data_IF_266309341619
#
_entry.id   IF_266309341619
#
_cell.length_a   1.000
_cell.length_b   1.000
_cell.length_c   1.000
_cell.angle_alpha   90.00
_cell.angle_beta   90.00
_cell.angle_gamma   90.00
#
_symmetry.space_group_name_H-M   'P 1'
#
loop_
_entity.id
_entity.type
_entity.pdbx_description
1 polymer ?
#
# COMPACT_ATOMS: atom_id res chain seq x y z
N UNK A 1 -22.89 -6.11 30.50
CA UNK A 1 -23.80 -6.27 31.46
C UNK A 1 -25.68 -6.79 30.86
N UNK A 2 -26.18 -7.29 31.88
CA UNK A 2 -27.31 -8.59 31.88
C UNK A 2 -28.33 -7.46 30.83
N UNK A 3 -28.30 -5.70 30.55
CA UNK A 3 -28.95 -4.71 29.88
C UNK A 3 -28.51 -4.53 28.57
N UNK A 4 -27.74 -5.34 27.96
CA UNK A 4 -27.08 -4.45 26.69
C UNK A 4 -25.87 -3.58 26.70
N UNK A 5 -26.10 -2.59 27.79
CA UNK A 5 -24.87 -1.70 27.89
C UNK A 5 -23.69 -1.80 28.12
N UNK A 6 -22.58 -1.40 27.37
CA UNK A 6 -21.15 -1.36 27.81
C UNK A 6 -20.97 -0.56 28.63
N UNK A 7 -19.68 -0.86 29.39
CA UNK A 7 -19.34 -0.46 30.78
C UNK A 7 -17.44 -0.75 30.40
N UNK A 8 -17.20 0.49 30.79
CA UNK A 8 -15.98 0.32 31.33
C UNK A 8 -15.11 0.80 32.60
N UNK A 9 -14.11 0.37 32.74
CA UNK A 9 -13.77 0.36 34.11
C UNK A 9 -12.23 1.11 34.00
N UNK A 10 -11.92 2.38 34.28
CA UNK A 10 -11.06 3.05 34.82
C UNK A 10 -9.96 3.01 36.43
N UNK A 11 -9.08 2.22 36.23
CA UNK A 11 -8.20 2.20 37.32
C UNK A 11 -7.35 3.70 37.80
N UNK A 12 -7.58 4.08 38.25
CA UNK A 12 -6.71 5.43 38.69
C UNK A 12 -5.65 5.06 40.00
N UNK A 13 -4.61 4.84 39.18
CA UNK A 13 -3.47 4.76 39.96
C UNK A 13 -2.30 5.84 40.73
N UNK A 14 -2.67 6.68 40.68
CA UNK A 14 -1.88 8.09 41.30
C UNK A 14 -3.74 9.27 41.26
N UNK A 15 -2.97 9.98 42.41
CA UNK A 15 -3.68 11.03 42.62
C UNK A 15 -5.54 10.65 43.49
N UNK A 16 -5.47 9.69 43.60
CA UNK A 16 -6.40 9.03 44.46
C UNK A 16 -7.31 10.30 44.95
N UNK A 17 -6.61 10.43 46.25
CA UNK A 17 -6.55 11.88 47.41
C UNK A 17 -7.45 12.76 46.56
N UNK A 18 -7.34 13.10 45.74
CA UNK A 18 -8.52 14.23 45.29
C UNK A 18 -9.38 13.79 44.70
N UNK A 19 -10.13 12.55 44.74
CA UNK A 19 -11.00 12.24 43.86
C UNK A 19 -12.18 11.47 45.11
N UNK A 20 -11.51 11.58 46.93
CA UNK A 20 -11.81 10.84 47.69
C UNK A 20 -12.97 11.56 48.20
N UNK A 21 -13.62 12.71 48.27
CA UNK A 21 -14.67 13.60 48.01
C UNK A 21 -15.52 13.72 47.03
N UNK A 22 -15.37 13.33 45.76
CA UNK A 22 -16.28 13.75 44.88
C UNK A 22 -17.34 12.01 44.36
N UNK A 23 -18.23 11.88 44.59
CA UNK A 23 -19.47 11.00 44.44
C UNK A 23 -19.33 10.98 42.73
N UNK A 24 -19.15 11.67 41.82
CA UNK A 24 -18.74 11.57 40.57
C UNK A 24 -17.83 11.95 39.94
N UNK A 25 -17.12 11.60 38.68
CA UNK A 25 -15.57 12.21 38.46
C UNK A 25 -15.95 12.33 37.17
N UNK A 26 -15.91 13.40 36.36
CA UNK A 26 -15.84 13.79 34.94
C UNK A 26 -14.74 13.38 34.23
N UNK A 27 -14.61 12.52 33.43
CA UNK A 27 -13.50 12.32 32.50
C UNK A 27 -13.73 12.47 30.98
N UNK A 28 -12.58 12.66 30.12
CA UNK A 28 -12.43 12.52 28.74
C UNK A 28 -11.57 11.44 28.09
N UNK A 29 -11.65 10.68 27.71
CA UNK A 29 -10.88 9.87 26.93
C UNK A 29 -10.30 10.80 25.88
N UNK A 30 -9.26 11.20 25.78
CA UNK A 30 -8.03 11.67 24.91
C UNK A 30 -7.85 10.20 24.18
N UNK A 31 -8.37 10.38 23.07
CA UNK A 31 -7.23 9.35 21.93
C UNK A 31 -6.15 9.76 21.68
N UNK A 32 -5.05 9.01 21.64
CA UNK A 32 -3.92 10.07 20.85
C UNK A 32 -4.28 10.17 19.82
N UNK A 33 -4.30 11.50 18.98
CA UNK A 33 -4.48 12.06 17.90
C UNK A 33 -3.20 11.06 16.91
N UNK A 34 -3.09 10.17 16.35
CA UNK A 34 -2.75 9.97 15.50
C UNK A 34 -2.55 10.84 13.81
N UNK A 35 -1.08 11.37 14.36
CA UNK A 35 -0.93 12.24 13.29
C UNK A 35 -0.92 11.92 11.56
N UNK A 36 -2.25 11.71 10.88
CA UNK A 36 -2.31 11.41 9.84
C UNK A 36 -2.47 12.55 8.81
N UNK A 37 -2.66 11.81 7.45
CA UNK A 37 -3.13 12.52 6.63
C UNK A 37 -5.03 12.52 6.34
N UNK A 38 -5.84 13.45 6.26
CA UNK A 38 -6.88 13.35 6.06
C UNK A 38 -7.65 13.20 4.72
N UNK A 39 -7.99 12.02 4.13
CA UNK A 39 -7.88 12.33 2.61
C UNK A 39 -10.02 11.37 2.47
N UNK A 40 -11.01 11.78 1.74
CA UNK A 40 -11.87 11.68 1.52
C UNK A 40 -12.09 10.24 0.95
N UNK A 41 -12.73 8.83 1.75
CA UNK A 41 -13.44 7.71 1.82
C UNK A 41 -13.46 7.46 0.20
N UNK A 42 -14.10 8.12 -0.47
CA UNK A 42 -13.88 7.97 -2.24
C UNK A 42 -12.85 7.90 -2.92
N UNK A 43 -11.91 8.61 -2.52
CA UNK A 43 -10.62 8.73 -3.52
C UNK A 43 -10.00 7.21 -3.40
N UNK A 44 -10.48 6.49 -2.18
CA UNK A 44 -9.76 4.84 -1.61
C UNK A 44 -9.87 4.04 -2.55
N UNK A 45 -8.88 3.61 -3.45
CA UNK A 45 -9.25 2.45 -4.43
C UNK A 45 -8.33 1.04 -3.66
N UNK A 46 -8.28 0.02 -4.69
CA UNK A 46 -7.52 -1.10 -4.51
C UNK A 46 -6.78 -1.20 -6.31
N UNK A 47 -6.17 -1.70 -5.67
CA UNK A 47 -5.14 -1.65 -7.00
C UNK A 47 -4.18 -3.19 -6.38
N UNK A 48 -4.57 -4.26 -7.95
CA UNK A 48 -3.62 -5.50 -7.83
C UNK A 48 -2.21 -5.74 -8.00
N UNK A 49 -1.42 -6.21 -7.29
CA UNK A 49 0.26 -6.17 -7.51
C UNK A 49 0.69 -7.47 -7.75
N UNK A 50 1.44 -8.01 -8.75
CA UNK A 50 2.26 -9.50 -8.61
C UNK A 50 3.44 -9.08 -7.61
N UNK A 51 3.36 -10.49 -6.46
CA UNK A 51 4.51 -10.71 -5.36
C UNK A 51 5.25 -11.37 -5.78
N UNK A 52 6.73 -11.16 -5.89
CA UNK A 52 7.50 -12.20 -6.11
C UNK A 52 8.81 -12.22 -5.49
N UNK A 53 9.33 -12.90 -5.00
CA UNK A 53 10.37 -13.01 -3.77
C UNK A 53 11.40 -12.79 -4.14
N UNK A 54 11.70 -11.43 -3.40
CA UNK A 54 12.67 -10.52 -3.29
C UNK A 54 14.27 -11.30 -4.14
N UNK A 55 14.42 -12.54 -4.14
CA UNK A 55 15.59 -13.47 -4.15
C UNK A 55 15.42 -13.78 -5.32
N UNK A 56 14.87 -13.52 -6.62
CA UNK A 56 14.28 -13.27 -7.78
C UNK A 56 15.13 -12.28 -8.63
N UNK A 57 14.99 -11.08 -7.73
CA UNK A 57 15.20 -9.66 -7.92
C UNK A 57 16.46 -9.73 -8.45
N UNK A 58 16.57 -9.10 -9.82
CA UNK A 58 17.83 -8.74 -9.77
C UNK A 58 18.53 -7.18 -10.36
N UNK A 59 19.48 -6.91 -10.30
CA UNK A 59 20.35 -5.68 -11.22
C UNK A 59 21.21 -5.76 -12.11
N UNK A 60 20.42 -4.84 -13.56
CA UNK A 60 21.43 -5.62 -14.43
C UNK A 60 22.78 -4.14 -14.45
N UNK A 61 23.70 -4.59 -15.39
CA UNK A 61 25.00 -3.62 -15.53
C UNK A 61 24.69 -2.46 -15.68
N UNK A 62 23.89 -1.68 -16.00
CA UNK A 62 23.16 -0.64 -16.63
C UNK A 62 22.37 0.15 -15.11
N UNK A 63 22.30 -0.61 -13.72
CA UNK A 63 21.57 -0.44 -12.73
C UNK A 63 20.16 -0.75 -13.14
N UNK A 64 19.49 -0.80 -13.84
CA UNK A 64 18.07 -0.85 -14.09
C UNK A 64 17.85 -2.74 -13.03
N UNK A 65 16.82 -2.22 -12.16
CA UNK A 65 16.51 -3.42 -11.60
C UNK A 65 15.00 -4.00 -12.65
N UNK A 66 15.38 -5.50 -12.44
CA UNK A 66 13.72 -6.01 -12.88
C UNK A 66 14.67 -7.99 -12.41
N UNK A 67 14.23 -8.86 -13.60
CA UNK A 67 14.03 -10.37 -13.10
C UNK A 67 14.24 -10.91 -14.17
N UNK A 68 15.04 -12.11 -14.18
CA UNK A 68 15.03 -13.01 -15.01
C UNK A 68 14.16 -13.87 -15.72
N UNK A 69 13.77 -13.85 -17.02
CA UNK A 69 11.98 -14.40 -17.08
C UNK A 69 13.16 -15.68 -18.31
N UNK A 70 12.18 -17.26 -17.91
CA UNK A 70 12.82 -18.43 -18.58
C UNK A 70 12.17 -18.04 -19.87
N UNK A 71 13.01 -18.16 -21.41
CA UNK A 71 12.22 -18.36 -22.31
C UNK A 71 11.86 -19.62 -22.90
N UNK A 72 11.04 -20.16 -23.83
CA UNK A 72 10.44 -21.01 -24.29
C UNK A 72 12.18 -21.80 -24.83
N UNK A 73 12.80 -21.76 -25.62
CA UNK A 73 14.07 -22.07 -25.67
C UNK A 73 15.02 -22.79 -24.69
N UNK A 74 14.30 -22.20 -23.55
CA UNK A 74 15.17 -22.54 -22.41
C UNK A 74 16.11 -21.68 -21.61
N UNK A 75 16.72 -20.77 -22.50
CA UNK A 75 17.33 -19.28 -22.21
C UNK A 75 16.91 -18.73 -21.35
N UNK A 76 17.19 -17.57 -20.47
CA UNK A 76 17.03 -16.23 -19.84
C UNK A 76 17.20 -14.96 -20.35
N UNK A 77 16.11 -14.10 -20.34
CA UNK A 77 16.03 -13.06 -20.63
C UNK A 77 15.99 -12.14 -19.67
N UNK A 78 16.83 -11.07 -19.35
CA UNK A 78 16.55 -9.91 -18.13
C UNK A 78 15.39 -8.75 -18.95
N UNK A 79 14.26 -8.94 -18.24
CA UNK A 79 13.04 -7.84 -17.96
C UNK A 79 13.45 -6.67 -17.14
N UNK A 80 13.99 -5.19 -17.67
CA UNK A 80 13.81 -4.47 -16.83
C UNK A 80 12.36 -4.16 -16.24
N UNK A 81 12.15 -3.83 -14.77
CA UNK A 81 10.49 -3.44 -14.28
C UNK A 81 10.83 -3.31 -13.46
N UNK A 82 9.90 -2.19 -12.87
CA UNK A 82 10.02 -1.08 -12.29
C UNK A 82 9.18 -1.67 -11.16
N UNK A 83 9.79 -1.68 -10.02
CA UNK A 83 9.31 -2.22 -8.72
C UNK A 83 8.64 -1.24 -7.89
N UNK A 84 7.39 -1.01 -7.88
CA UNK A 84 6.24 -0.67 -6.84
C UNK A 84 6.77 -0.23 -5.63
N UNK A 85 7.01 -1.09 -4.92
CA UNK A 85 6.96 -1.42 -3.21
C UNK A 85 8.05 -2.79 -3.15
N UNK A 86 8.85 -2.35 -1.84
CA UNK A 86 9.73 -4.13 -1.81
C UNK A 86 9.43 -3.57 -0.18
N UNK A 87 9.45 -5.25 0.43
CA UNK A 87 9.11 -5.24 2.13
C UNK A 87 10.77 -6.03 2.03
N UNK A 88 10.40 -6.89 3.06
CA UNK A 88 11.74 -7.87 3.36
C UNK A 88 11.64 -8.53 3.10
N UNK A 89 10.49 -9.09 2.27
CA UNK A 89 10.19 -10.95 1.78
C UNK A 89 9.96 -10.59 0.30
N UNK A 90 9.12 -9.87 -0.35
CA UNK A 90 8.62 -9.87 -1.23
C UNK A 90 8.82 -7.97 -2.26
N UNK A 91 9.21 -8.16 -3.81
CA UNK A 91 8.46 -6.91 -4.52
C UNK A 91 7.65 -7.22 -4.97
N UNK A 92 6.64 -6.12 -5.20
CA UNK A 92 5.36 -5.85 -5.88
C UNK A 92 5.85 -5.10 -6.78
N UNK A 93 4.86 -5.14 -8.07
CA UNK A 93 5.00 -5.27 -9.43
C UNK A 93 3.58 -4.67 -10.24
N UNK A 94 3.91 -3.98 -10.96
CA UNK A 94 2.51 -3.22 -11.48
C UNK A 94 1.95 -4.60 -12.26
N UNK A 95 0.81 -5.42 -12.45
CA UNK A 95 0.19 -6.12 -13.52
C UNK A 95 -0.31 -4.90 -14.88
N UNK A 96 0.47 -5.31 -15.89
CA UNK A 96 0.84 -4.79 -16.86
C UNK A 96 -1.08 -4.91 -17.44
N UNK A 97 -1.38 -3.98 -18.56
CA UNK A 97 -2.74 -3.97 -19.34
C UNK A 97 -2.36 -4.61 -20.59
N UNK A 98 -1.26 -4.41 -20.92
CA UNK A 98 -0.79 -4.92 -22.65
C UNK A 98 0.14 -6.38 -22.14
N UNK A 99 -0.05 -7.40 -23.44
CA UNK A 99 0.54 -8.43 -23.35
C UNK A 99 1.84 -8.14 -24.01
N UNK A 100 2.47 -7.10 -23.90
CA UNK A 100 3.88 -6.81 -24.63
C UNK A 100 4.63 -7.98 -23.97
N UNK A 101 5.84 -8.42 -25.00
CA UNK A 101 6.67 -9.23 -24.95
C UNK A 101 7.87 -9.13 -23.79
N UNK A 102 7.92 -7.72 -23.49
CA UNK A 102 8.90 -6.67 -22.98
C UNK A 102 8.45 -6.34 -21.18
N UNK A 103 7.08 -7.40 -20.78
CA UNK A 103 6.69 -7.01 -19.58
C UNK A 103 6.52 -8.57 -18.98
N UNK A 104 6.68 -8.58 -17.37
CA UNK A 104 6.01 -9.60 -17.09
C UNK A 104 4.95 -9.79 -16.89
N UNK A 105 4.33 -11.28 -17.02
CA UNK A 105 2.94 -11.68 -16.99
C UNK A 105 2.58 -13.14 -15.88
N UNK A 106 1.48 -13.09 -15.93
CA UNK A 106 0.84 -14.14 -15.61
C UNK A 106 1.51 -15.77 -15.90
N UNK A 107 2.01 -16.80 -15.30
CA UNK A 107 2.27 -18.15 -16.07
C UNK A 107 3.98 -17.46 -16.35
N UNK A 108 4.50 -16.62 -16.34
CA UNK A 108 5.94 -16.42 -16.63
C UNK A 108 6.93 -16.88 -15.47
N UNK A 109 7.99 -18.02 -16.08
CA UNK A 109 8.40 -18.49 -15.21
C UNK A 109 9.98 -17.80 -14.69
N UNK A 110 10.12 -16.99 -13.78
CA UNK A 110 11.33 -16.51 -13.51
C UNK A 110 12.75 -17.30 -12.61
N UNK A 111 13.99 -17.02 -13.29
CA UNK A 111 15.33 -18.00 -12.59
C UNK A 111 15.73 -16.70 -12.19
N UNK A 112 15.96 -17.20 -10.57
CA UNK A 112 17.06 -16.84 -9.94
C UNK A 112 18.77 -16.91 -10.65
N UNK A 113 19.14 -15.43 -10.52
CA UNK A 113 20.55 -15.41 -11.21
C UNK A 113 21.80 -16.69 -10.61
N UNK A 114 22.57 -17.11 -10.86
CA UNK A 114 23.88 -18.02 -10.78
C UNK A 114 22.95 -19.34 -9.58
N UNK A 115 21.52 -19.75 -9.78
CA UNK A 115 20.61 -20.86 -9.32
C UNK A 115 19.81 -21.40 -10.23
N UNK A 116 19.37 -22.58 -10.33
CA UNK A 116 18.86 -23.45 -10.45
C UNK A 116 17.34 -23.62 -10.28
N UNK A 117 16.93 -22.42 -9.35
CA UNK A 117 15.33 -22.34 -8.98
C UNK A 117 14.79 -21.69 -9.26
N UNK A 118 13.34 -21.80 -9.54
CA UNK A 118 12.60 -20.54 -10.60
C UNK A 118 11.35 -20.48 -9.70
N UNK A 119 10.36 -19.47 -10.25
CA UNK A 119 9.18 -19.16 -9.32
C UNK A 119 8.34 -18.86 -10.48
N UNK A 120 7.13 -19.20 -10.30
CA UNK A 120 6.07 -18.93 -11.21
C UNK A 120 5.46 -17.61 -10.62
N UNK A 121 5.36 -16.64 -11.59
CA UNK A 121 4.33 -15.29 -11.56
C UNK A 121 2.69 -15.97 -11.57
N UNK A 122 2.27 -15.88 -10.52
CA UNK A 122 0.67 -15.89 -10.44
C UNK A 122 -0.11 -15.57 -8.92
N UNK A 123 0.98 -15.22 -7.90
CA UNK A 123 -0.15 -14.61 -6.80
C UNK A 123 0.33 -13.02 -6.78
N UNK A 124 -1.34 -13.01 -6.34
CA UNK A 124 -1.43 -11.50 -6.40
C UNK A 124 -1.41 -10.89 -5.10
N UNK A 125 -1.31 -9.43 -4.98
CA UNK A 125 -2.02 -8.92 -3.32
C UNK A 125 -2.56 -7.58 -3.86
N UNK A 126 -3.71 -6.78 -2.92
CA UNK A 126 -4.08 -5.97 -3.36
C UNK A 126 -3.77 -5.21 -2.34
N UNK A 127 -3.35 -4.07 -2.90
CA UNK A 127 -3.05 -2.73 -1.84
C UNK A 127 -3.78 -1.83 -1.92
N UNK A 128 -4.19 -1.04 -0.94
CA UNK A 128 -4.89 0.07 -0.59
C UNK A 128 -4.35 1.30 -1.30
N UNK A 129 -4.92 2.14 -1.65
CA UNK A 129 -4.35 3.49 -2.90
C UNK A 129 -5.41 4.38 -3.13
N UNK A 130 -4.76 5.35 -3.55
CA UNK A 130 -5.06 6.98 -4.05
C UNK A 130 -4.35 7.14 -5.11
N UNK A 131 -5.04 7.81 -6.09
CA UNK A 131 -4.89 7.87 -7.21
C UNK A 131 -4.22 9.85 -7.37
N UNK A 132 -2.85 9.97 -7.28
CA UNK A 132 -1.99 11.67 -6.90
C UNK A 132 -2.08 11.78 -8.83
N UNK A 133 -2.60 13.15 -8.98
CA UNK A 133 -2.22 13.78 -10.25
C UNK A 133 -0.69 14.43 -10.33
N UNK A 134 0.11 13.66 -10.90
CA UNK A 134 1.43 13.63 -10.95
C UNK A 134 1.44 14.24 -12.45
N UNK A 135 1.83 15.50 -12.51
CA UNK A 135 2.51 15.77 -14.04
C UNK A 135 1.01 15.91 -14.80
N UNK A 136 0.09 15.55 -14.66
CA UNK A 136 -1.08 15.70 -15.52
C UNK A 136 -1.43 13.96 -15.40
N UNK A 137 -0.67 13.33 -14.98
CA UNK A 137 -0.97 11.57 -14.80
C UNK A 137 -1.72 11.24 -13.52
N UNK A 138 -2.91 10.88 -13.70
CA UNK A 138 -2.94 9.69 -12.60
C UNK A 138 -2.13 8.66 -12.01
N UNK A 139 -1.56 8.51 -11.14
CA UNK A 139 -0.71 7.71 -10.76
C UNK A 139 -0.86 7.43 -9.45
N UNK A 140 -0.77 6.21 -9.14
CA UNK A 140 -1.55 5.13 -7.77
C UNK A 140 -0.18 5.25 -6.83
N UNK A 141 -0.66 5.67 -5.50
CA UNK A 141 -0.01 6.01 -4.53
C UNK A 141 -0.89 5.09 -3.11
N UNK A 142 -0.12 4.44 -2.77
CA UNK A 142 -0.49 3.56 -1.60
C UNK A 142 -0.68 4.08 -0.34
N UNK A 143 -1.55 3.62 0.09
CA UNK A 143 -1.56 4.47 1.48
C UNK A 143 -1.35 3.50 2.71
N UNK A 144 -1.60 3.53 3.79
CA UNK A 144 -1.65 2.92 5.61
C UNK A 144 -2.28 3.71 5.89
N UNK A 145 -3.81 2.97 6.30
CA UNK A 145 -4.97 3.30 6.93
C UNK A 145 -4.51 3.32 8.23
N UNK A 146 -4.65 4.80 9.13
CA UNK A 146 -4.77 4.47 10.83
C UNK A 146 -5.99 4.15 11.30
N UNK A 147 -7.09 4.99 10.25
CA UNK A 147 -8.41 5.32 11.19
C UNK A 147 -9.21 5.15 9.95
N UNK A 148 -10.48 4.65 9.85
CA UNK A 148 -11.47 4.89 8.65
C UNK A 148 -12.84 4.96 9.27
N UNK A 149 -13.51 5.84 8.37
CA UNK A 149 -15.17 5.81 8.38
C UNK A 149 -15.69 6.15 7.45
N UNK A 150 -16.89 6.14 7.26
CA UNK A 150 -17.35 6.43 5.97
C UNK A 150 -16.94 7.55 4.91
N UNK A 151 -16.99 8.59 5.53
CA UNK A 151 -16.44 9.76 5.19
C UNK A 151 -15.00 10.04 4.56
N UNK A 152 -14.46 9.59 5.58
CA UNK A 152 -12.98 9.88 5.77
C UNK A 152 -12.07 8.69 6.44
N UNK A 153 -10.52 8.65 5.79
CA UNK A 153 -9.76 8.06 6.03
C UNK A 153 -8.58 8.75 6.54
N UNK A 154 -7.87 8.42 8.15
CA UNK A 154 -6.76 8.72 8.12
C UNK A 154 -5.89 8.42 7.70
N UNK A 155 -4.68 8.28 6.96
CA UNK A 155 -3.43 7.70 6.72
C UNK A 155 -2.42 8.09 7.02
N UNK A 156 -1.18 6.97 7.14
CA UNK A 156 0.14 7.50 7.62
C UNK A 156 0.83 8.61 6.84
N UNK A 157 1.56 9.19 6.99
CA UNK A 157 2.38 10.07 6.31
C UNK A 157 3.79 9.56 6.27
N UNK A 158 4.94 9.88 5.31
CA UNK A 158 6.36 9.79 5.06
C UNK A 158 6.40 8.29 4.72
N UNK A 159 5.09 7.40 4.21
CA UNK A 159 5.35 6.20 3.56
C UNK A 159 5.86 5.87 2.26
N UNK A 160 7.19 5.45 1.92
CA UNK A 160 7.75 5.16 0.75
C UNK A 160 7.27 5.11 -0.50
N UNK A 161 6.41 5.33 -0.71
CA UNK A 161 5.24 5.49 -2.39
C UNK A 161 4.23 6.07 -1.79
N UNK A 162 3.52 6.85 -0.72
CA UNK A 162 2.12 7.15 -0.03
C UNK A 162 2.00 8.18 -0.88
N UNK A 163 1.25 9.56 -0.29
CA UNK A 163 0.88 10.63 -0.47
C UNK A 163 1.75 11.24 0.62
N UNK A 164 1.67 13.30 0.48
CA UNK A 164 2.39 14.02 1.01
C UNK A 164 1.23 14.96 1.09
N UNK A 165 1.38 15.98 2.07
CA UNK A 165 0.73 17.26 2.44
C UNK A 165 0.91 18.08 1.17
N UNK A 166 -0.08 18.35 0.39
CA UNK A 166 -0.35 19.27 -0.95
C UNK A 166 -0.70 18.32 -1.88
N UNK A 167 -0.18 17.00 -2.19
CA UNK A 167 -0.83 16.04 -3.28
C UNK A 167 -1.98 16.47 -3.62
N UNK A 168 -1.92 16.47 -4.79
CA UNK A 168 -3.07 16.69 -5.36
C UNK A 168 -3.91 15.06 -6.22
N UNK A 169 -4.97 14.56 -4.91
CA UNK A 169 -5.54 13.28 -5.22
C UNK A 169 -6.85 13.79 -6.44
N UNK A 170 -7.61 12.38 -6.87
CA UNK A 170 -8.37 12.27 -7.42
C UNK A 170 -9.41 11.50 -6.11
N UNK A 171 -10.36 12.82 -6.28
CA UNK A 171 -11.69 12.00 -5.33
C UNK A 171 -12.32 11.16 -5.43
N UNK A 172 -12.63 10.78 -6.53
CA UNK A 172 -13.71 9.79 -7.26
C UNK A 172 -12.69 8.66 -7.95
N UNK A 173 -11.66 7.71 -6.87
CA UNK A 173 -10.81 7.17 -7.35
C UNK A 173 -11.13 5.88 -8.05
N UNK A 174 -12.80 5.37 -8.46
CA UNK A 174 -13.09 4.25 -9.46
C UNK A 174 -13.36 5.03 -11.03
N UNK A 175 -12.93 6.11 -10.80
CA UNK A 175 -13.50 6.73 -12.37
C UNK A 175 -11.91 7.15 -12.95
N UNK A 176 -11.09 6.85 -12.84
CA UNK A 176 -9.67 7.13 -13.31
C UNK A 176 -8.71 5.60 -13.27
N UNK A 177 -8.35 5.38 -14.17
CA UNK A 177 -7.25 4.15 -14.27
C UNK A 177 -5.82 4.88 -13.92
N UNK A 178 -4.60 4.18 -13.55
CA UNK A 178 -3.98 4.13 -13.63
C UNK A 178 -2.71 4.47 -14.79
N UNK A 179 -1.58 5.77 -14.77
CA UNK A 179 -1.41 6.28 -15.83
C UNK A 179 -2.27 7.07 -16.97
N UNK A 180 -3.85 7.32 -16.70
CA UNK A 180 -4.70 7.77 -17.44
C UNK A 180 -4.40 9.64 -17.39
N UNK A 181 -4.01 10.55 -18.65
CA UNK A 181 -4.08 11.65 -18.70
C UNK A 181 -5.51 12.45 -18.32
N UNK A 182 -4.64 13.36 -17.09
CA UNK A 182 -5.88 13.79 -16.30
C UNK A 182 -6.33 15.28 -16.89
N UNK A 183 -6.95 15.67 -17.65
CA UNK A 183 -6.79 17.23 -18.02
C UNK A 183 -7.63 18.03 -17.11
N UNK A 184 -6.78 19.13 -16.31
CA UNK A 184 -7.18 20.38 -15.43
C UNK A 184 -8.34 21.02 -16.27
#
# INVERSE_FOLDING_TARGET
>A
GKDGALYGKVELKNYIDYFLEDRFVEFSLKEKEESGLKIPASAVVQKEFYVIPNEFLAVSADGSQGFYRQESDGSTKFIATEIYRKDQQFSYISIPKDEDSHVLKTGDVLRKEGSSDSYSIGPTKSLEGVYNINKGYAVFRQIIPLEKNDEYIIVEKNTSSGIEVYDHIVLQGDMVSDGQLIFQ
#
